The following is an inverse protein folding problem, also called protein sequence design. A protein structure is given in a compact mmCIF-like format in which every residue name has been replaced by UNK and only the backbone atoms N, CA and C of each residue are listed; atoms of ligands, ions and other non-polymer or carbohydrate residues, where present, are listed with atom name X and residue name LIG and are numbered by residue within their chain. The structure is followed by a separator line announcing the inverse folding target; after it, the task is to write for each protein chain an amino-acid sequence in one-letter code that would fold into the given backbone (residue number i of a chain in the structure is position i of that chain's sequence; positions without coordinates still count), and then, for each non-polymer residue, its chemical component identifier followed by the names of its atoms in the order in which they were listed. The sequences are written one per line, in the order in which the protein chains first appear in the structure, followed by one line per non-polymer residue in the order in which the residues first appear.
data_IF_932750808064
#
_entry.id   IF_932750808064
#
_cell.length_a   1.000
_cell.length_b   1.000
_cell.length_c   1.000
_cell.angle_alpha   90.00
_cell.angle_beta   90.00
_cell.angle_gamma   90.00
#
_symmetry.space_group_name_H-M   'P 1'
#
loop_
_entity.id
_entity.type
_entity.pdbx_description
1 polymer ?
#
# COMPACT_ATOMS: atom_id res chain seq x y z
N UNK A 1 -4.58 13.25 31.57
CA UNK A 1 -5.46 13.44 30.07
C UNK A 1 -5.57 12.12 29.47
N UNK A 2 -6.48 11.36 28.45
CA UNK A 2 -6.67 9.85 28.14
C UNK A 2 -5.97 10.23 26.86
N UNK A 3 -5.40 11.52 26.24
CA UNK A 3 -4.21 11.68 25.01
C UNK A 3 -2.78 11.72 25.41
N UNK A 4 -2.77 12.18 26.26
CA UNK A 4 -1.23 12.32 26.90
C UNK A 4 -0.27 10.31 26.86
N UNK A 5 -1.13 9.63 27.11
CA UNK A 5 -0.23 8.09 27.49
C UNK A 5 -1.25 7.48 26.02
N UNK A 6 -0.90 6.46 25.47
CA UNK A 6 -1.75 5.97 24.56
C UNK A 6 -2.46 4.91 25.13
N UNK A 7 -3.30 4.08 24.88
CA UNK A 7 -4.30 2.75 25.95
C UNK A 7 -3.27 1.86 25.63
N UNK A 8 -3.46 0.79 26.98
CA UNK A 8 -2.79 -0.02 26.90
C UNK A 8 -2.49 -1.10 26.20
N UNK A 9 -3.47 -1.54 25.55
CA UNK A 9 -3.66 -1.97 24.02
C UNK A 9 -3.17 -1.67 22.78
N UNK A 10 -3.66 -0.40 22.51
CA UNK A 10 -2.65 0.10 21.77
C UNK A 10 -0.61 0.24 21.85
N UNK A 11 -0.18 0.54 23.06
CA UNK A 11 0.81 0.29 23.66
C UNK A 11 1.55 -1.23 23.69
N UNK A 12 0.66 -2.10 24.03
CA UNK A 12 1.78 -3.79 23.37
C UNK A 12 1.31 -3.82 22.66
N UNK A 13 0.59 -3.59 21.50
CA UNK A 13 0.42 -3.49 20.38
C UNK A 13 1.86 -3.14 19.75
N UNK A 14 1.88 -1.75 19.59
CA UNK A 14 2.79 -0.86 19.45
C UNK A 14 4.60 -1.68 19.87
N UNK A 15 4.33 -2.53 20.90
CA UNK A 15 5.67 -2.88 21.35
C UNK A 15 6.06 -4.23 21.22
N UNK A 16 4.88 -5.18 21.05
CA UNK A 16 5.07 -6.29 20.25
C UNK A 16 5.48 -6.18 18.81
N UNK A 17 5.16 -4.92 17.96
CA UNK A 17 5.56 -5.05 16.31
C UNK A 17 7.10 -4.13 16.77
N UNK A 18 7.71 -3.37 17.95
CA UNK A 18 8.97 -3.31 17.64
C UNK A 18 9.62 -4.23 17.74
N UNK A 19 9.58 -5.12 18.93
CA UNK A 19 9.85 -6.42 19.29
C UNK A 19 9.79 -7.30 18.11
N UNK A 20 9.18 -7.57 17.45
CA UNK A 20 9.05 -8.59 16.08
C UNK A 20 10.19 -7.89 15.19
N UNK A 21 9.57 -6.44 14.98
CA UNK A 21 10.98 -5.43 14.23
C UNK A 21 12.45 -5.94 14.56
N UNK A 22 12.50 -5.81 15.41
CA UNK A 22 14.16 -5.98 16.05
C UNK A 22 14.31 -7.27 15.91
N UNK A 23 13.91 -8.22 15.98
CA UNK A 23 14.21 -9.67 15.85
C UNK A 23 14.63 -10.16 14.62
N UNK A 24 13.91 -9.41 13.66
CA UNK A 24 13.80 -9.73 11.96
C UNK A 24 14.80 -8.51 11.44
N UNK A 25 15.02 -7.21 12.01
CA UNK A 25 15.54 -5.94 10.95
C UNK A 25 16.21 -5.10 12.25
N UNK A 26 17.24 -5.26 12.86
CA UNK A 26 17.67 -4.47 13.67
C UNK A 26 17.92 -2.85 13.65
N UNK A 27 18.25 -2.91 12.45
CA UNK A 27 18.27 -1.30 12.35
C UNK A 27 16.57 -0.59 12.13
N UNK A 28 15.88 -1.46 11.93
CA UNK A 28 14.29 -0.80 11.28
C UNK A 28 13.63 -0.48 12.89
N UNK A 29 14.25 -0.52 13.95
CA UNK A 29 14.02 -0.28 15.61
C UNK A 29 13.30 0.73 15.94
N UNK A 30 12.56 0.82 16.44
CA UNK A 30 11.15 2.42 16.82
C UNK A 30 12.03 3.04 17.56
N UNK A 31 12.10 4.66 17.39
CA UNK A 31 12.47 5.72 18.41
C UNK A 31 11.26 5.46 19.21
N UNK A 32 11.24 6.13 20.75
CA UNK A 32 10.90 6.12 21.32
C UNK A 32 8.93 7.13 20.81
N UNK A 33 10.31 8.20 20.05
CA UNK A 33 9.13 9.30 19.50
C UNK A 33 8.14 8.78 18.13
N UNK A 34 8.74 7.74 17.12
CA UNK A 34 7.89 7.06 16.37
C UNK A 34 7.03 5.81 17.08
N UNK A 35 7.52 5.32 18.35
CA UNK A 35 6.72 4.85 18.97
C UNK A 35 5.05 5.74 19.68
N UNK A 36 5.51 6.21 20.14
CA UNK A 36 4.36 7.44 20.47
C UNK A 36 3.60 8.28 19.40
N UNK A 37 4.00 8.50 18.14
CA UNK A 37 2.98 8.95 17.29
C UNK A 37 2.21 8.20 16.59
N UNK A 38 2.88 6.40 16.28
CA UNK A 38 2.44 5.97 15.43
C UNK A 38 0.75 5.03 17.04
N UNK A 39 1.66 5.15 18.19
CA UNK A 39 0.16 5.24 19.22
C UNK A 39 -0.72 6.03 18.60
N UNK A 40 -1.15 7.34 19.23
CA UNK A 40 -1.08 8.25 18.26
C UNK A 40 -2.35 8.26 16.97
N UNK A 41 -1.13 7.74 16.27
CA UNK A 41 -2.09 7.68 14.81
C UNK A 41 -3.25 6.27 14.47
N UNK A 42 -2.74 5.48 15.81
CA UNK A 42 -3.76 4.03 15.86
C UNK A 42 -5.03 4.80 16.62
N UNK A 43 -4.61 5.16 17.90
CA UNK A 43 -5.86 6.07 18.67
C UNK A 43 -6.87 7.28 17.82
N UNK A 44 -5.73 7.73 17.21
CA UNK A 44 -6.70 9.12 16.88
C UNK A 44 -7.87 8.31 15.10
N UNK A 45 -7.12 7.13 14.26
CA UNK A 45 -7.90 6.48 13.84
C UNK A 45 -9.38 5.83 14.31
N UNK A 46 -9.19 5.27 15.55
CA UNK A 46 -10.37 4.81 15.91
C UNK A 46 -11.29 5.64 16.36
N UNK A 47 -10.65 6.63 16.98
CA UNK A 47 -11.76 8.11 17.21
C UNK A 47 -12.44 8.59 16.51
N UNK A 48 -11.57 8.52 15.30
CA UNK A 48 -12.01 9.45 14.03
C UNK A 48 -12.60 9.06 12.77
N UNK A 49 -12.15 7.46 12.78
CA UNK A 49 -12.76 6.86 11.67
C UNK A 49 -12.05 7.28 10.64
N UNK A 50 -11.04 7.62 10.38
CA UNK A 50 -10.58 8.40 8.79
C UNK A 50 -9.01 8.25 9.35
N UNK A 51 -8.36 8.62 8.24
CA UNK A 51 -6.87 8.82 8.04
C UNK A 51 -7.01 10.51 7.56
N UNK A 52 -7.12 10.81 8.13
CA UNK A 52 -6.92 12.51 8.08
C UNK A 52 -5.93 13.15 9.26
N UNK A 53 -4.83 14.27 8.50
CA UNK A 53 -4.41 14.61 9.49
C UNK A 53 -5.12 15.76 10.72
N UNK A 54 -5.66 16.32 9.82
CA UNK A 54 -6.86 17.22 10.42
C UNK A 54 -7.51 17.32 11.43
N UNK A 55 -8.24 16.22 11.24
CA UNK A 55 -8.88 15.34 11.88
C UNK A 55 -8.13 14.88 13.42
N UNK A 56 -6.93 14.42 13.12
CA UNK A 56 -5.60 13.90 14.00
C UNK A 56 -5.75 15.18 15.18
N UNK A 57 -4.89 16.20 13.94
CA UNK A 57 -4.93 17.41 14.85
C UNK A 57 -5.95 17.72 16.22
N UNK A 58 -7.25 17.96 15.10
CA UNK A 58 -8.48 18.23 16.45
C UNK A 58 -9.03 17.74 17.62
N UNK A 59 -8.61 16.07 17.17
CA UNK A 59 -8.78 14.84 18.29
C UNK A 59 -7.50 15.02 19.56
N UNK A 60 -6.45 15.33 19.17
CA UNK A 60 -4.92 15.75 19.93
C UNK A 60 -5.69 16.96 20.90
N UNK A 61 -6.52 17.80 21.05
CA UNK A 61 -6.84 18.88 22.06
C UNK A 61 -5.20 19.72 22.02
N UNK A 62 -5.24 19.93 20.75
CA UNK A 62 -3.77 21.06 20.66
C UNK A 62 -2.02 20.26 20.78
N UNK A 63 -2.35 19.25 21.11
CA UNK A 63 -0.95 18.64 21.30
C UNK A 63 0.09 17.92 20.06
N UNK A 64 -0.55 17.94 18.86
CA UNK A 64 -0.03 17.43 17.90
C UNK A 64 -0.82 18.23 16.61
N UNK A 65 0.23 19.08 16.44
CA UNK A 65 -0.34 20.42 14.95
C UNK A 65 -0.08 19.16 13.63
N UNK A 66 -0.77 19.61 12.63
CA UNK A 66 -1.42 18.61 11.24
C UNK A 66 0.05 18.15 10.77
N UNK A 67 0.82 19.87 10.92
CA UNK A 67 2.17 19.44 10.18
C UNK A 67 3.77 19.18 10.70
N UNK A 68 3.35 18.76 11.83
CA UNK A 68 3.95 17.73 12.96
C UNK A 68 3.72 16.41 12.29
N UNK A 69 2.48 16.12 12.59
CA UNK A 69 1.74 14.57 11.93
C UNK A 69 2.80 14.35 10.64
N UNK A 70 1.76 15.24 9.36
CA UNK A 70 2.30 14.84 8.57
C UNK A 70 4.16 14.81 7.80
N UNK A 71 5.02 16.05 8.85
CA UNK A 71 6.40 15.67 8.94
C UNK A 71 6.83 13.86 9.23
N UNK A 72 6.65 13.96 10.37
CA UNK A 72 6.61 12.46 10.97
C UNK A 72 6.56 11.23 10.07
N UNK A 73 5.08 11.60 9.33
CA UNK A 73 5.24 10.58 8.29
C UNK A 73 5.75 10.36 7.18
N UNK A 74 6.46 11.41 6.89
CA UNK A 74 6.97 11.84 5.63
C UNK A 74 9.10 11.63 6.06
N UNK A 75 9.21 11.77 7.09
CA UNK A 75 10.69 12.02 7.35
C UNK A 75 11.46 11.37 8.54
N UNK A 76 10.61 10.23 9.31
CA UNK A 76 10.55 10.02 10.29
C UNK A 76 11.85 8.48 10.17
N UNK A 77 12.07 8.31 8.84
CA UNK A 77 12.84 7.28 8.56
C UNK A 77 12.11 5.72 9.05
N UNK A 78 11.09 5.38 8.98
CA UNK A 78 9.82 4.48 9.34
C UNK A 78 10.26 2.89 8.30
N UNK A 79 10.53 1.95 8.31
CA UNK A 79 10.34 1.14 7.73
C UNK A 79 9.30 0.80 7.31
N UNK A 80 8.82 1.04 6.48
CA UNK A 80 6.34 0.94 6.29
C UNK A 80 7.02 -0.61 5.94
N UNK A 81 7.74 -1.35 4.66
CA UNK A 81 7.15 -2.29 4.14
C UNK A 81 7.82 -3.42 5.55
N UNK A 82 8.49 -3.41 6.21
CA UNK A 82 9.06 -4.40 7.50
C UNK A 82 7.82 -3.75 8.43
N UNK A 83 7.36 -2.72 9.09
CA UNK A 83 5.92 -2.01 9.28
C UNK A 83 4.90 -3.46 9.19
N UNK A 84 5.04 -3.24 8.11
CA UNK A 84 3.68 -3.88 7.71
C UNK A 84 3.76 -4.95 7.69
N UNK A 85 4.81 -5.95 7.20
CA UNK A 85 4.83 -7.21 7.43
C UNK A 85 4.76 -7.75 8.75
N UNK A 86 5.44 -7.07 9.69
CA UNK A 86 5.50 -7.23 11.21
C UNK A 86 4.22 -7.64 11.91
N UNK A 87 3.72 -6.19 11.65
CA UNK A 87 2.06 -6.17 12.06
C UNK A 87 1.40 -7.09 11.50
N UNK A 88 1.17 -8.04 9.85
CA UNK A 88 0.70 -8.95 9.16
C UNK A 88 0.82 -10.03 10.63
N UNK A 89 2.39 -10.12 10.93
CA UNK A 89 2.48 -11.45 11.52
C UNK A 89 2.42 -11.87 13.16
N UNK A 90 2.01 -10.05 13.55
CA UNK A 90 1.55 -9.95 15.04
C UNK A 90 0.23 -10.34 15.43
N UNK A 91 -0.51 -9.64 14.04
CA UNK A 91 -1.73 -10.04 13.97
C UNK A 91 -2.72 -11.69 13.94
N UNK A 92 -1.76 -12.08 12.99
CA UNK A 92 -1.89 -13.15 12.61
C UNK A 92 -1.60 -14.57 13.62
N UNK A 93 -0.37 -14.42 14.65
CA UNK A 93 -0.10 -14.80 15.89
C UNK A 93 -0.66 -14.95 16.51
N UNK A 94 -1.70 -13.55 17.30
CA UNK A 94 -2.53 -13.16 18.00
C UNK A 94 -3.73 -13.62 17.98
N UNK A 95 -4.03 -13.84 16.54
CA UNK A 95 -5.64 -14.34 16.47
C UNK A 95 -5.76 -15.63 16.11
N UNK A 96 -4.52 -16.53 16.05
CA UNK A 96 -4.28 -17.69 15.84
C UNK A 96 -4.53 -18.05 14.70
N UNK A 97 -4.38 -17.41 13.84
CA UNK A 97 -4.81 -17.77 12.43
C UNK A 97 -4.30 -18.58 11.36
N UNK A 98 -4.65 -19.62 11.10
CA UNK A 98 -3.93 -20.83 10.65
C UNK A 98 -4.25 -21.34 8.91
N UNK A 99 -5.52 -20.44 8.53
CA UNK A 99 -5.50 -20.55 7.28
C UNK A 99 -6.52 -19.57 7.25
N UNK A 100 -6.41 -18.85 5.45
CA UNK A 100 -7.17 -18.07 4.46
C UNK A 100 -6.96 -18.19 3.23
N UNK A 101 -7.46 -16.78 2.47
CA UNK A 101 -7.35 -16.91 1.32
C UNK A 101 -6.54 -15.90 1.05
N UNK A 102 -5.22 -15.75 -0.20
CA UNK A 102 -4.80 -14.13 -0.35
C UNK A 102 -5.72 -13.63 -1.78
N UNK A 103 -6.25 -12.54 -1.53
CA UNK A 103 -6.82 -11.45 -2.55
C UNK A 103 -6.11 -10.80 -2.80
N UNK A 104 -6.07 -10.59 -4.99
CA UNK A 104 -5.51 -9.36 -5.07
C UNK A 104 -6.43 -8.66 -5.71
N UNK A 105 -6.27 -7.12 -4.98
CA UNK A 105 -7.12 -6.10 -5.24
C UNK A 105 -6.53 -5.08 -6.10
N UNK A 106 -6.72 -4.32 -6.70
CA UNK A 106 -6.62 -2.61 -6.97
C UNK A 106 -7.39 -1.36 -7.29
N UNK A 107 -6.45 -0.78 -6.53
CA UNK A 107 -7.15 0.42 -6.10
C UNK A 107 -6.84 1.80 -6.84
N UNK A 108 -7.77 2.67 -7.69
CA UNK A 108 -7.11 3.99 -8.30
C UNK A 108 -7.41 5.12 -7.78
N UNK A 109 -6.50 5.48 -7.30
CA UNK A 109 -6.41 7.44 -7.09
C UNK A 109 -6.36 8.18 -7.65
N UNK A 110 -7.29 8.93 -7.97
CA UNK A 110 -6.93 10.40 -8.99
C UNK A 110 -6.43 11.39 -8.07
N UNK A 111 -5.34 11.90 -8.62
CA UNK A 111 -4.30 12.78 -8.62
C UNK A 111 -4.75 14.13 -8.99
N UNK A 112 -4.06 15.52 -8.85
CA UNK A 112 -3.99 16.48 -9.34
C UNK A 112 -3.33 16.72 -10.53
N UNK A 113 -3.62 17.61 -11.13
CA UNK A 113 -2.72 18.14 -12.09
C UNK A 113 -1.18 17.69 -12.50
N UNK A 114 -0.54 18.25 -11.38
CA UNK A 114 0.90 18.52 -11.38
C UNK A 114 1.11 17.47 -10.20
N UNK A 115 1.71 16.02 -10.99
CA UNK A 115 1.86 15.01 -10.64
C UNK A 115 3.45 14.49 -11.00
N UNK A 116 3.78 15.48 -11.20
CA UNK A 116 5.76 14.91 -11.61
C UNK A 116 6.64 14.75 -10.16
N UNK A 117 6.14 15.59 -8.98
CA UNK A 117 6.25 14.64 -7.55
C UNK A 117 5.69 13.31 -6.85
N UNK A 118 4.52 13.03 -8.12
CA UNK A 118 4.17 11.82 -7.21
C UNK A 118 4.79 10.45 -7.53
N UNK A 119 5.01 9.76 -6.70
CA UNK A 119 5.32 8.13 -6.97
C UNK A 119 4.31 7.47 -7.91
N UNK A 120 5.28 7.21 -9.10
CA UNK A 120 4.47 6.36 -9.85
C UNK A 120 2.79 6.63 -10.46
N UNK A 121 2.87 8.18 -10.50
CA UNK A 121 2.10 8.61 -10.93
C UNK A 121 2.09 8.57 -12.56
N UNK A 122 0.77 8.04 -13.40
CA UNK A 122 0.46 8.19 -14.80
C UNK A 122 -0.84 8.02 -14.96
N UNK A 123 -1.35 8.14 -16.18
CA UNK A 123 -2.56 7.79 -17.16
C UNK A 123 -3.62 7.30 -16.81
N UNK A 124 -4.87 7.04 -15.71
CA UNK A 124 -5.35 6.17 -15.23
C UNK A 124 -7.14 6.41 -16.48
N UNK A 125 -7.57 5.94 -16.42
CA UNK A 125 -8.68 5.73 -17.38
C UNK A 125 -10.42 6.52 -16.45
N UNK A 126 -10.49 7.13 -16.47
CA UNK A 126 -11.70 7.87 -16.00
C UNK A 126 -13.05 7.48 -16.07
N UNK A 127 -13.61 6.32 -14.97
CA UNK A 127 -14.51 5.98 -15.42
C UNK A 127 -15.92 6.73 -15.66
N UNK A 128 -16.20 8.16 -14.78
CA UNK A 128 -17.25 9.19 -14.74
C UNK A 128 -17.14 9.70 -16.36
N UNK A 129 -15.98 10.12 -16.37
CA UNK A 129 -15.79 11.35 -18.04
C UNK A 129 -15.15 10.67 -19.51
N UNK A 130 -15.35 8.97 -19.42
CA UNK A 130 -14.35 8.38 -20.42
C UNK A 130 -13.20 8.89 -20.92
N UNK A 131 -12.70 9.49 -20.05
CA UNK A 131 -11.13 9.92 -20.46
C UNK A 131 -10.36 9.71 -19.93
N UNK A 132 -8.92 10.36 -19.89
CA UNK A 132 -7.70 9.83 -19.24
C UNK A 132 -7.24 10.99 -18.06
N UNK A 133 -7.30 10.41 -17.11
CA UNK A 133 -7.11 11.16 -16.05
C UNK A 133 -5.20 11.14 -15.42
N UNK A 134 -4.74 12.20 -14.57
CA UNK A 134 -3.39 11.46 -13.70
C UNK A 134 -4.32 10.66 -12.65
N UNK A 135 -3.42 9.66 -12.46
CA UNK A 135 -3.47 8.72 -11.05
C UNK A 135 -2.50 7.99 -10.72
N UNK A 136 -2.39 7.54 -9.71
CA UNK A 136 -2.07 6.36 -9.32
C UNK A 136 -2.69 5.06 -9.00
N UNK A 137 -2.15 3.42 -9.59
CA UNK A 137 -2.86 2.23 -9.26
C UNK A 137 -2.12 1.61 -7.83
N UNK A 138 -2.69 1.44 -7.28
CA UNK A 138 -1.96 0.35 -6.32
C UNK A 138 -2.92 -1.02 -6.44
N UNK A 139 -1.52 -2.01 -5.97
CA UNK A 139 -2.13 -3.44 -5.96
C UNK A 139 -1.97 -3.90 -4.59
N UNK A 140 -3.25 -4.20 -3.96
CA UNK A 140 -2.97 -4.58 -2.32
C UNK A 140 -3.29 -5.88 -2.52
N UNK A 141 -2.45 -6.71 -1.72
CA UNK A 141 -2.34 -7.85 -0.93
C UNK A 141 -3.20 -8.46 -0.04
N UNK A 142 -4.28 -9.14 0.15
CA UNK A 142 -5.36 -8.96 1.35
C UNK A 142 -5.16 -10.48 2.02
N UNK A 143 -5.01 -10.97 2.99
CA UNK A 143 -4.95 -12.42 3.61
C UNK A 143 -6.53 -12.15 4.02
N UNK A 144 -7.78 -12.77 3.54
CA UNK A 144 -9.11 -12.77 4.41
C UNK A 144 -9.09 -14.06 4.69
N UNK A 145 -9.73 -14.15 5.68
CA UNK A 145 -10.33 -15.32 6.69
C UNK A 145 -11.56 -14.80 6.95
N UNK A 146 -12.45 -16.16 7.73
CA UNK A 146 -14.12 -15.48 7.90
C UNK A 146 -13.99 -14.57 9.14
N UNK A 147 -13.37 -14.11 10.03
CA UNK A 147 -13.11 -13.16 11.13
C UNK A 147 -12.54 -11.62 10.50
N UNK A 148 -11.43 -11.91 9.94
CA UNK A 148 -10.72 -10.85 9.72
C UNK A 148 -10.03 -10.73 8.34
N UNK A 149 -9.97 -9.51 7.50
CA UNK A 149 -9.34 -9.56 6.44
C UNK A 149 -7.72 -8.31 6.95
N UNK A 150 -6.59 -8.74 6.35
CA UNK A 150 -5.53 -8.37 6.69
C UNK A 150 -4.55 -7.72 5.55
N UNK A 151 -4.35 -6.54 4.94
CA UNK A 151 -3.69 -6.26 4.02
C UNK A 151 -2.06 -6.79 4.51
N UNK A 152 -1.81 -7.75 3.55
CA UNK A 152 -0.01 -8.37 3.75
C UNK A 152 0.91 -8.00 2.90
N UNK A 153 0.48 -6.89 2.09
CA UNK A 153 1.32 -6.69 0.65
C UNK A 153 0.56 -5.27 -0.24
N UNK A 154 1.65 -4.67 -0.36
CA UNK A 154 1.06 -3.65 -1.26
C UNK A 154 2.22 -3.42 -2.46
N UNK A 155 1.55 -2.61 -4.08
CA UNK A 155 2.45 -2.43 -4.72
C UNK A 155 2.10 -1.30 -5.68
N UNK A 156 2.77 -0.46 -6.02
CA UNK A 156 2.35 0.55 -7.44
C UNK A 156 2.61 0.40 -8.24
N UNK A 157 1.60 -0.22 -9.22
CA UNK A 157 1.69 -0.47 -10.57
C UNK A 157 2.09 0.63 -11.14
N UNK A 158 2.66 0.26 -11.92
CA UNK A 158 3.45 1.39 -13.03
C UNK A 158 3.56 0.82 -15.14
N UNK A 159 2.56 1.54 -15.78
CA UNK A 159 2.61 1.15 -17.40
C UNK A 159 3.87 0.86 -17.96
N UNK A 160 4.45 -0.44 -18.15
CA UNK A 160 5.46 -0.68 -18.94
C UNK A 160 5.59 0.31 -20.01
N UNK A 161 6.98 1.50 -19.43
CA UNK A 161 7.15 2.71 -20.72
C UNK A 161 7.30 2.37 -22.46
N UNK A 162 8.04 0.91 -22.89
CA UNK A 162 8.09 0.57 -23.81
C UNK A 162 6.62 0.13 -24.61
N UNK A 163 5.98 -0.28 -23.70
CA UNK A 163 4.40 -0.87 -24.61
C UNK A 163 3.69 0.19 -24.93
N UNK A 164 3.78 1.39 -23.49
CA UNK A 164 3.03 2.72 -23.57
C UNK A 164 3.46 3.73 -24.91
N UNK A 165 5.15 3.87 -25.08
CA UNK A 165 5.64 3.89 -26.46
C UNK A 165 4.49 3.67 -27.85
N UNK A 166 5.08 2.48 -27.75
CA UNK A 166 4.69 1.46 -28.65
C UNK A 166 3.13 1.76 -29.26
N UNK A 167 1.95 1.90 -27.87
CA UNK A 167 0.97 2.04 -28.56
C UNK A 167 0.66 3.62 -28.62
N UNK A 168 1.07 4.64 -28.03
CA UNK A 168 1.16 5.99 -28.34
C UNK A 168 1.67 6.09 -30.31
N UNK A 169 3.22 5.56 -30.16
CA UNK A 169 3.02 5.46 -32.04
C UNK A 169 1.89 4.61 -32.74
N UNK A 170 1.35 3.61 -32.47
CA UNK A 170 0.59 2.89 -33.09
C UNK A 170 -0.72 3.75 -33.65
N UNK A 171 -1.18 4.63 -32.61
CA UNK A 171 -2.19 5.28 -32.42
C UNK A 171 -1.97 6.34 -33.51
N UNK A 172 -0.57 7.25 -33.50
CA UNK A 172 -0.56 7.83 -33.87
C UNK A 172 -0.46 7.73 -36.05
N UNK A 173 0.09 6.36 -36.16
CA UNK A 173 0.17 5.92 -37.63
C UNK A 173 -1.09 5.43 -38.06
N UNK A 174 -2.22 5.47 -37.26
CA UNK A 174 -3.17 4.61 -37.63
C UNK A 174 -4.16 6.49 -37.90
N UNK A 175 -3.89 7.11 -37.35
CA UNK A 175 -4.67 8.66 -37.09
C UNK A 175 -4.09 8.79 -38.69
N UNK A 176 -2.71 8.87 -39.18
CA UNK A 176 -2.39 9.01 -40.24
C UNK A 176 -2.39 8.47 -41.62
N UNK A 177 -3.91 7.08 -41.51
CA UNK A 177 -4.21 6.59 -42.05
C UNK A 177 -3.78 5.63 -42.66
N UNK A 178 -2.13 5.73 -42.20
CA UNK A 178 -1.45 4.02 -42.15
C UNK A 178 -1.97 2.70 -42.00
N UNK A 179 -1.74 1.73 -43.13
CA UNK A 179 -2.36 0.62 -43.24
C UNK A 179 -1.50 -0.26 -42.03
N UNK A 180 -2.81 -0.94 -41.72
CA UNK A 180 -2.08 -2.36 -40.24
C UNK A 180 -0.80 -2.84 -40.62
N UNK A 181 -0.96 -3.43 -41.88
CA UNK A 181 0.71 -4.19 -42.20
C UNK A 181 1.69 -3.49 -42.27
N UNK A 182 1.93 -2.34 -42.19
CA UNK A 182 2.83 -0.73 -42.25
C UNK A 182 3.30 -0.27 -40.96
N UNK A 183 2.37 -0.82 -40.10
CA UNK A 183 3.16 -0.43 -38.29
C UNK A 183 3.46 -1.53 -37.92
N UNK A 184 4.18 -1.05 -36.53
CA UNK A 184 4.97 -1.89 -36.36
C UNK A 184 4.22 -2.92 -35.44
N UNK A 185 4.75 -4.14 -35.35
CA UNK A 185 4.58 -5.52 -35.07
C UNK A 185 3.85 -5.19 -33.57
N UNK A 186 2.52 -5.78 -33.04
CA UNK A 186 2.63 -5.81 -31.77
C UNK A 186 3.58 -6.25 -30.86
N UNK A 187 3.75 -5.21 -30.00
CA UNK A 187 4.51 -5.82 -28.73
C UNK A 187 3.77 -7.37 -28.39
N UNK A 188 4.53 -8.58 -28.18
CA UNK A 188 3.83 -9.47 -27.73
C UNK A 188 3.51 -8.96 -26.37
N UNK A 189 2.25 -9.07 -25.87
CA UNK A 189 2.04 -8.95 -24.20
C UNK A 189 2.42 -9.39 -24.05
N UNK A 190 3.95 -8.59 -23.18
CA UNK A 190 4.77 -9.12 -22.23
C UNK A 190 3.59 -9.98 -20.99
N UNK A 191 3.57 -11.39 -20.70
CA UNK A 191 2.86 -11.46 -20.32
C UNK A 191 3.36 -11.03 -18.52
N UNK A 192 4.09 -10.17 -18.10
CA UNK A 192 4.08 -9.51 -16.86
C UNK A 192 3.35 -8.24 -17.12
N UNK A 193 2.15 -8.01 -17.10
CA UNK A 193 1.22 -7.01 -16.70
C UNK A 193 0.32 -7.33 -15.37
N UNK A 194 0.59 -8.52 -15.09
CA UNK A 194 0.37 -9.52 -13.66
C UNK A 194 1.25 -9.12 -12.80
N UNK A 195 0.81 -8.35 -11.69
CA UNK A 195 2.31 -7.86 -10.56
C UNK A 195 2.99 -9.59 -10.11
N UNK A 196 4.64 -8.95 -10.48
CA UNK A 196 4.99 -9.94 -10.80
C UNK A 196 5.18 -10.78 -9.70
N UNK A 197 5.25 -12.03 -10.58
CA UNK A 197 4.87 -13.31 -9.86
C UNK A 197 6.13 -13.67 -8.78
N UNK A 198 6.88 -13.10 -8.69
CA UNK A 198 8.06 -12.82 -7.85
C UNK A 198 7.80 -12.07 -6.76
N UNK A 199 6.64 -10.68 -7.00
CA UNK A 199 6.48 -9.95 -5.82
C UNK A 199 5.04 -10.64 -5.17
N UNK A 200 4.61 -11.16 -5.74
CA UNK A 200 3.72 -12.14 -4.90
C UNK A 200 3.82 -13.68 -4.00
N UNK A 201 5.18 -13.82 -4.60
CA UNK A 201 5.92 -14.86 -4.42
C UNK A 201 6.99 -14.50 -2.79
N UNK A 202 7.33 -12.93 -3.30
CA UNK A 202 7.88 -12.50 -1.65
C UNK A 202 6.64 -12.45 -0.65
N UNK A 203 5.81 -11.63 -1.11
CA UNK A 203 4.62 -10.98 -0.47
C UNK A 203 4.01 -12.95 0.27
N UNK A 204 3.70 -13.19 -0.27
CA UNK A 204 3.36 -14.89 0.48
C UNK A 204 4.59 -15.63 1.31
N UNK A 205 5.70 -15.36 0.67
CA UNK A 205 7.52 -15.47 1.86
C UNK A 205 7.20 -15.11 2.97
N UNK A 206 6.30 -13.75 3.18
CA UNK A 206 5.98 -13.24 4.33
C UNK A 206 5.46 -13.75 5.33
N UNK A 207 3.98 -14.24 4.86
CA UNK A 207 3.81 -15.22 5.65
C UNK A 207 3.99 -16.33 6.55
N UNK A 208 3.70 -16.34 7.78
CA UNK A 208 4.32 -17.73 8.47
C UNK A 208 4.67 -18.62 7.71
N UNK A 209 5.16 -19.79 7.81
CA UNK A 209 4.99 -21.09 7.25
C UNK A 209 3.99 -22.27 7.46
N UNK A 210 3.69 -21.93 8.41
CA UNK A 210 2.21 -22.77 9.17
C UNK A 210 0.76 -22.25 8.31
N UNK A 211 1.04 -20.92 7.20
CA UNK A 211 0.07 -20.65 6.65
C UNK A 211 -0.40 -21.95 5.23
N UNK A 212 -1.37 -22.92 5.15
CA UNK A 212 -1.14 -23.36 3.98
C UNK A 212 -1.87 -22.39 2.76
N UNK A 213 -1.06 -21.33 2.26
CA UNK A 213 -1.93 -20.87 0.66
C UNK A 213 -2.39 -22.02 -0.01
N UNK A 214 -3.92 -22.36 0.16
CA UNK A 214 -4.62 -22.96 -0.70
C UNK A 214 -5.15 -22.63 -2.00
N UNK A 215 -5.36 -20.97 -2.02
CA UNK A 215 -6.16 -20.58 -3.24
C UNK A 215 -5.36 -19.27 -3.50
N UNK A 216 -5.07 -18.90 -4.40
CA UNK A 216 -5.09 -17.42 -4.62
C UNK A 216 -6.35 -16.88 -5.67
N UNK A 217 -7.10 -16.48 -5.31
CA UNK A 217 -7.89 -15.59 -5.64
C UNK A 217 -7.62 -13.74 -6.53
N UNK A 218 -8.09 -13.90 -8.11
CA UNK A 218 -7.66 -12.46 -8.32
C UNK A 218 -9.26 -12.11 -8.77
N UNK A 219 -9.65 -11.03 -7.96
CA UNK A 219 -11.21 -10.38 -8.09
C UNK A 219 -10.88 -9.31 -9.39
#
# INVERSE_FOLDING_TARGET
MLMDKPLPFIKNYIDALDEALQSHHPQAKLSSTQKGWLSFCCLAIALTNSVCWAKFSRCSLGNYASKALCWMFRYSKIHWEALLLHSTRVIVKQYGITQGVLVLDDSEKKRAKSTKRIFKAHKIKDKKSGGYINGQSILILLLVTPSISIPVGFAFYMPDPQLSAWYKRNECLKKKGVAAKERPPSLQKIKNIRPNRNWLCSCSKNLPPTLPISRFRVL
#
